data_IF_851554405887
#
_entry.id   IF_851554405887
#
_cell.length_a   1.000
_cell.length_b   1.000
_cell.length_c   1.000
_cell.angle_alpha   90.00
_cell.angle_beta   90.00
_cell.angle_gamma   90.00
#
_symmetry.space_group_name_H-M   'P 1'
#
loop_
_entity.id
_entity.type
_entity.pdbx_description
1 polymer ?
#
# COMPACT_ATOMS: atom_id res chain seq x y z
N UNK A 1 63.85 12.16 -7.42
CA UNK A 1 62.54 11.74 -8.12
C UNK A 1 61.61 11.90 -7.02
N UNK A 2 60.76 13.22 -7.44
CA UNK A 2 59.47 13.26 -6.86
C UNK A 2 58.37 14.09 -7.55
N UNK A 3 57.59 13.46 -8.36
CA UNK A 3 56.53 13.30 -9.40
C UNK A 3 55.58 13.53 -8.73
N UNK A 4 55.38 15.19 -8.46
CA UNK A 4 53.72 15.67 -7.77
C UNK A 4 52.86 16.15 -9.45
N UNK A 5 52.30 14.96 -9.25
CA UNK A 5 50.99 14.71 -9.91
C UNK A 5 49.95 15.58 -9.29
N UNK A 6 49.69 16.64 -9.83
CA UNK A 6 48.84 17.67 -9.38
C UNK A 6 47.31 17.39 -10.03
N UNK A 7 46.57 16.99 -9.89
CA UNK A 7 45.18 16.54 -10.42
C UNK A 7 44.57 17.46 -10.75
N UNK A 8 44.60 18.02 -11.99
CA UNK A 8 43.92 19.44 -12.36
C UNK A 8 42.47 19.12 -12.62
N UNK A 9 42.04 18.90 -11.62
CA UNK A 9 40.29 18.98 -11.97
C UNK A 9 39.89 20.16 -12.82
N UNK A 10 39.40 19.83 -13.67
CA UNK A 10 38.50 20.61 -15.03
C UNK A 10 37.33 20.66 -14.16
N UNK A 11 36.76 22.43 -14.22
CA UNK A 11 35.51 23.17 -13.54
C UNK A 11 34.37 22.07 -14.23
N UNK A 12 34.78 21.79 -15.16
CA UNK A 12 33.15 21.27 -16.33
C UNK A 12 33.41 19.52 -15.47
N UNK A 13 34.50 18.76 -15.24
CA UNK A 13 34.28 17.58 -14.49
C UNK A 13 33.56 17.85 -12.71
N UNK A 14 33.85 19.03 -12.29
CA UNK A 14 33.16 19.03 -11.07
C UNK A 14 31.29 19.13 -11.46
N UNK A 15 31.42 19.74 -11.99
CA UNK A 15 29.97 20.03 -12.16
C UNK A 15 29.28 18.92 -12.56
N UNK A 16 29.78 18.13 -14.03
CA UNK A 16 29.19 16.84 -13.81
C UNK A 16 29.07 15.67 -12.93
N UNK A 17 30.32 15.93 -11.98
CA UNK A 17 29.85 14.46 -10.64
C UNK A 17 29.03 15.43 -9.65
N UNK A 18 28.93 16.42 -9.66
CA UNK A 18 27.71 17.38 -8.93
C UNK A 18 26.24 17.04 -9.52
N UNK A 19 26.36 17.52 -10.75
CA UNK A 19 24.55 16.81 -11.23
C UNK A 19 24.12 15.50 -11.43
N UNK A 20 25.30 14.49 -11.31
CA UNK A 20 25.23 12.98 -11.13
C UNK A 20 25.03 12.48 -9.83
N UNK A 21 25.60 13.07 -8.80
CA UNK A 21 25.34 13.53 -7.40
C UNK A 21 23.83 13.68 -7.09
N UNK A 22 23.48 15.06 -8.03
CA UNK A 22 22.07 15.30 -7.29
C UNK A 22 20.88 14.65 -8.28
N UNK A 23 21.15 14.20 -9.27
CA UNK A 23 20.42 13.05 -9.78
C UNK A 23 19.88 12.13 -8.87
N UNK A 24 20.77 11.41 -8.78
CA UNK A 24 21.03 10.11 -7.56
C UNK A 24 19.91 10.78 -6.15
N UNK A 25 20.50 11.73 -5.41
CA UNK A 25 19.89 12.18 -4.93
C UNK A 25 18.62 12.48 -4.73
N UNK A 26 18.03 12.90 -5.93
CA UNK A 26 16.13 13.11 -6.82
C UNK A 26 15.90 11.23 -6.41
N UNK A 27 16.32 10.75 -7.29
CA UNK A 27 15.72 9.73 -7.18
C UNK A 27 15.99 8.74 -6.19
N UNK A 28 16.58 8.98 -5.50
CA UNK A 28 16.89 8.32 -3.85
C UNK A 28 15.23 9.17 -2.99
N UNK A 29 15.59 10.00 -3.82
CA UNK A 29 14.21 11.25 -2.37
C UNK A 29 12.92 10.68 -3.24
N UNK A 30 12.59 10.56 -4.39
CA UNK A 30 11.51 9.90 -4.98
C UNK A 30 11.05 8.63 -5.34
N UNK A 31 11.91 7.55 -4.75
CA UNK A 31 12.28 6.23 -4.58
C UNK A 31 10.73 5.76 -4.54
N UNK A 32 10.05 5.93 -3.43
CA UNK A 32 8.61 5.71 -3.32
C UNK A 32 7.56 6.10 -4.12
N UNK A 33 7.49 7.09 -4.77
CA UNK A 33 6.68 7.43 -5.78
C UNK A 33 7.13 6.47 -6.99
N UNK A 34 8.41 6.09 -7.42
CA UNK A 34 8.87 4.92 -8.33
C UNK A 34 8.28 3.98 -8.30
N UNK A 35 8.32 3.30 -7.02
CA UNK A 35 7.82 2.07 -6.64
C UNK A 35 5.93 2.41 -6.83
N UNK A 36 5.16 3.26 -6.38
CA UNK A 36 4.23 3.43 -6.64
C UNK A 36 3.67 3.53 -8.34
N UNK A 37 4.63 4.06 -9.31
CA UNK A 37 4.61 4.21 -10.24
C UNK A 37 4.65 2.41 -11.28
N UNK A 38 5.27 2.03 -10.89
CA UNK A 38 5.58 0.52 -10.73
C UNK A 38 4.39 -0.32 -10.85
N UNK A 39 3.41 -0.50 -10.13
CA UNK A 39 2.17 -0.72 -9.15
C UNK A 39 1.42 -0.38 -10.22
N UNK A 40 1.32 0.97 -10.84
CA UNK A 40 0.46 1.81 -11.35
C UNK A 40 0.61 1.22 -12.68
N UNK A 41 1.53 0.70 -13.50
CA UNK A 41 2.34 -0.02 -14.95
C UNK A 41 1.75 -1.36 -14.74
N UNK A 42 1.81 -2.41 -13.70
CA UNK A 42 1.73 -3.80 -13.44
C UNK A 42 0.18 -3.82 -13.47
N UNK A 43 -0.58 -2.84 -13.06
CA UNK A 43 -2.44 -2.48 -12.98
C UNK A 43 -2.47 -2.47 -14.12
N UNK A 44 -2.04 -1.05 -15.13
CA UNK A 44 -2.39 -0.71 -16.42
C UNK A 44 -2.28 -1.85 -17.47
N UNK A 45 -1.01 -3.01 -17.21
CA UNK A 45 -0.68 -3.65 -18.23
C UNK A 45 -1.98 -4.89 -18.18
N UNK A 46 -2.51 -4.83 -16.88
CA UNK A 46 -3.16 -6.08 -16.62
C UNK A 46 -4.75 -6.15 -16.60
N UNK A 47 -5.11 -4.76 -16.86
CA UNK A 47 -6.58 -4.54 -17.55
C UNK A 47 -6.28 -4.21 -19.28
N UNK A 48 -5.44 -3.86 -19.36
CA UNK A 48 -5.47 -3.42 -20.73
C UNK A 48 -5.75 -4.77 -21.45
N UNK A 49 -6.25 -6.15 -21.46
CA UNK A 49 -6.50 -7.09 -22.67
C UNK A 49 -8.58 -6.54 -22.28
N UNK A 50 -8.65 -6.34 -20.73
CA UNK A 50 -9.84 -6.23 -21.08
C UNK A 50 -10.53 -5.34 -21.53
N UNK A 51 -9.82 -3.85 -21.49
CA UNK A 51 -9.93 -2.30 -22.48
C UNK A 51 -9.66 -2.74 -23.99
N UNK A 52 -9.07 -3.16 -24.51
CA UNK A 52 -9.22 -3.80 -25.58
C UNK A 52 -10.08 -4.14 -26.09
N UNK A 53 -10.42 -5.46 -25.51
CA UNK A 53 -11.50 -6.54 -25.42
C UNK A 53 -12.78 -5.22 -25.85
N UNK A 54 -13.31 -4.17 -25.21
CA UNK A 54 -13.97 -3.47 -25.28
C UNK A 54 -13.95 -3.09 -26.32
N UNK A 55 -12.97 -2.13 -26.68
CA UNK A 55 -12.41 -1.17 -27.97
C UNK A 55 -12.82 -2.03 -28.83
N UNK A 56 -12.40 -3.21 -29.22
CA UNK A 56 -12.83 -4.11 -30.65
C UNK A 56 -14.42 -4.30 -30.44
N UNK A 57 -15.30 -3.78 -29.37
CA UNK A 57 -16.78 -3.78 -29.70
C UNK A 57 -17.02 -2.49 -29.95
N UNK A 58 -16.38 -1.29 -30.54
CA UNK A 58 -16.22 -0.31 -31.03
C UNK A 58 -16.45 0.91 -29.54
N UNK A 59 -16.15 0.30 -28.66
CA UNK A 59 -16.22 1.34 -27.52
C UNK A 59 -15.05 2.51 -27.51
N UNK A 60 -14.77 3.38 -27.29
CA UNK A 60 -14.23 4.83 -26.91
C UNK A 60 -13.62 4.22 -26.20
N UNK A 61 -11.82 4.34 -26.03
CA UNK A 61 -10.85 3.82 -25.23
C UNK A 61 -11.28 4.44 -23.78
N UNK A 62 -11.30 5.68 -23.65
CA UNK A 62 -11.61 6.48 -22.36
C UNK A 62 -12.93 6.09 -21.51
N UNK A 63 -14.33 5.31 -22.31
CA UNK A 63 -14.81 4.75 -21.76
C UNK A 63 -14.65 3.16 -21.22
N UNK A 64 -14.00 2.58 -21.95
CA UNK A 64 -13.51 1.11 -21.67
C UNK A 64 -12.66 1.37 -20.36
N UNK A 65 -11.57 1.95 -20.57
CA UNK A 65 -11.09 2.51 -19.09
C UNK A 65 -11.76 2.80 -18.08
N UNK A 66 -12.61 3.51 -18.05
CA UNK A 66 -13.26 3.81 -16.74
C UNK A 66 -14.13 2.47 -16.13
N UNK A 67 -14.80 2.14 -17.05
CA UNK A 67 -15.69 1.09 -17.43
C UNK A 67 -15.16 -0.40 -16.48
N UNK A 68 -13.83 -0.11 -17.05
CA UNK A 68 -13.05 -1.78 -16.46
C UNK A 68 -13.02 -1.23 -15.27
N UNK A 69 -12.01 -0.25 -15.14
CA UNK A 69 -11.71 -0.08 -13.40
C UNK A 69 -13.15 0.50 -12.57
N UNK A 70 -14.08 0.96 -12.99
CA UNK A 70 -15.27 0.57 -12.07
C UNK A 70 -15.70 -0.62 -11.62
N UNK A 71 -15.68 -1.49 -12.89
CA UNK A 71 -16.58 -2.86 -12.57
C UNK A 71 -15.69 -3.50 -11.81
N UNK A 72 -14.24 -3.73 -11.90
CA UNK A 72 -13.25 -4.40 -11.26
C UNK A 72 -13.38 -4.50 -9.10
N UNK A 73 -12.79 -2.62 -9.27
CA UNK A 73 -13.55 -2.09 -7.93
C UNK A 73 -14.56 -1.93 -7.40
N UNK A 74 -15.31 -1.91 -8.14
CA UNK A 74 -17.02 -2.16 -7.89
C UNK A 74 -17.34 -3.42 -7.34
N UNK A 75 -17.38 -4.39 -7.98
CA UNK A 75 -17.17 -6.18 -7.91
C UNK A 75 -16.09 -6.57 -6.48
N UNK A 76 -14.87 -5.69 -6.54
CA UNK A 76 -14.00 -6.37 -5.41
C UNK A 76 -15.23 -5.71 -4.04
N UNK A 77 -15.89 -4.35 -3.90
CA UNK A 77 -15.95 -3.64 -3.05
C UNK A 77 -17.47 -4.27 -2.61
N UNK A 78 -18.15 -4.81 -3.83
CA UNK A 78 -19.51 -5.37 -3.35
C UNK A 78 -19.28 -6.84 -2.99
N UNK A 79 -17.91 -7.96 -3.17
CA UNK A 79 -17.81 -9.03 -2.45
C UNK A 79 -17.64 -8.81 -1.08
N UNK A 80 -16.14 -8.30 -1.19
CA UNK A 80 -16.59 -7.31 0.64
C UNK A 80 -17.59 -6.99 1.14
N UNK A 81 -18.14 -6.47 0.82
CA UNK A 81 -19.85 -5.94 1.57
C UNK A 81 -20.84 -7.27 1.73
N UNK A 82 -20.80 -8.21 1.36
CA UNK A 82 -21.48 -9.32 1.10
C UNK A 82 -20.75 -10.42 2.37
N UNK A 83 -19.68 -10.28 2.40
CA UNK A 83 -18.79 -11.15 3.20
C UNK A 83 -19.02 -10.45 4.76
N UNK A 84 -18.60 -9.16 4.56
CA UNK A 84 -19.01 -8.16 5.66
C UNK A 84 -19.65 -8.41 6.78
N UNK A 85 -21.14 -8.93 6.57
CA UNK A 85 -22.09 -8.93 7.94
C UNK A 85 -21.78 -10.39 8.36
N UNK A 86 -20.93 -11.47 8.01
CA UNK A 86 -20.78 -12.85 8.04
C UNK A 86 -19.68 -12.57 9.26
N UNK A 87 -18.36 -11.84 8.88
CA UNK A 87 -18.00 -11.07 9.88
C UNK A 87 -18.22 -10.67 11.06
N UNK A 88 -18.82 -10.12 11.08
CA UNK A 88 -19.87 -9.05 12.31
C UNK A 88 -20.45 -9.74 12.92
N UNK A 89 -21.08 -10.88 12.36
CA UNK A 89 -22.23 -11.89 13.25
C UNK A 89 -20.86 -12.77 13.75
N UNK A 90 -19.90 -13.27 13.71
CA UNK A 90 -18.61 -14.26 14.10
C UNK A 90 -18.04 -13.24 15.34
N UNK A 91 -17.59 -12.04 15.08
CA UNK A 91 -17.46 -11.62 16.22
C UNK A 91 -18.58 -11.58 17.25
N UNK A 92 -19.33 -10.71 16.70
CA UNK A 92 -20.38 -10.65 18.03
C UNK A 92 -20.54 -12.10 19.00
N UNK A 93 -21.21 -13.29 17.75
CA UNK A 93 -20.96 -14.56 18.47
C UNK A 93 -19.44 -14.90 19.45
N UNK A 94 -18.65 -14.43 19.65
CA UNK A 94 -17.45 -14.65 20.01
C UNK A 94 -17.36 -14.40 20.84
N UNK A 95 -17.61 -12.83 20.73
CA UNK A 95 -17.61 -12.29 22.26
C UNK A 95 -18.50 -12.19 23.07
N UNK A 96 -20.00 -13.44 22.85
CA UNK A 96 -20.67 -13.97 24.14
C UNK A 96 -20.56 -15.29 24.50
N UNK A 97 -19.35 -15.73 23.86
CA UNK A 97 -19.31 -17.47 23.98
C UNK A 97 -17.59 -17.13 24.95
N UNK A 98 -17.32 -15.96 24.85
CA UNK A 98 -15.48 -15.62 24.99
C UNK A 98 -15.31 -15.83 26.82
N UNK A 99 -16.19 -15.58 27.01
CA UNK A 99 -16.24 -15.42 29.27
C UNK A 99 -16.28 -16.65 29.10
N UNK A 100 -16.81 -17.58 28.40
CA UNK A 100 -17.21 -19.25 28.91
C UNK A 100 -15.68 -20.04 28.58
N UNK A 101 -15.14 -19.64 27.29
CA UNK A 101 -13.44 -19.75 26.95
C UNK A 101 -12.57 -19.25 28.11
N UNK A 102 -12.65 -18.04 28.44
CA UNK A 102 -11.87 -17.27 29.65
C UNK A 102 -12.28 -18.60 30.33
N UNK A 103 -13.19 -18.60 31.36
CA UNK A 103 -13.08 -19.45 32.17
C UNK A 103 -12.74 -20.96 32.40
N UNK A 104 -12.72 -21.72 30.67
CA UNK A 104 -12.21 -22.74 30.36
C UNK A 104 -10.51 -23.13 30.33
N UNK A 105 -9.99 -21.92 30.04
CA UNK A 105 -8.03 -21.53 29.99
C UNK A 105 -7.75 -20.92 31.17
N UNK A 106 -8.42 -20.07 31.82
CA UNK A 106 -8.03 -19.85 33.01
C UNK A 106 -7.36 -20.26 34.17
N UNK A 107 -7.82 -21.27 34.57
CA UNK A 107 -7.24 -22.05 35.89
C UNK A 107 -5.86 -22.38 35.90
N UNK A 108 -5.45 -23.27 34.62
CA UNK A 108 -4.07 -23.74 34.35
C UNK A 108 -2.94 -22.34 34.21
N UNK A 109 -3.51 -21.34 33.61
CA UNK A 109 -2.37 -20.36 33.47
C UNK A 109 -2.84 -19.62 35.29
N UNK A 110 -3.78 -19.35 35.55
CA UNK A 110 -3.72 -18.99 36.92
C UNK A 110 -2.46 -19.54 37.96
N UNK A 111 -2.63 -20.82 37.58
CA UNK A 111 -1.30 -21.94 38.16
C UNK A 111 0.06 -21.47 38.00
N UNK A 112 -0.03 -20.69 36.83
CA UNK A 112 1.99 -20.11 36.49
C UNK A 112 2.03 -18.25 36.85
N UNK A 113 1.06 -18.72 37.57
CA UNK A 113 1.32 -16.80 38.25
C UNK A 113 0.99 -15.53 37.14
N UNK A 114 0.44 -15.81 36.23
CA UNK A 114 0.16 -14.88 35.02
C UNK A 114 -1.17 -14.11 35.77
N UNK A 115 -0.78 -12.53 36.19
CA UNK A 115 -1.83 -11.43 36.74
C UNK A 115 -3.46 -11.46 35.95
N UNK A 116 -3.02 -11.24 34.38
CA UNK A 116 -3.76 -11.79 33.27
C UNK A 116 -4.99 -12.52 33.37
N UNK A 117 -4.55 -13.53 34.03
CA UNK A 117 -5.94 -14.19 33.68
C UNK A 117 -6.17 -14.85 35.16
N UNK A 118 -5.92 -14.24 36.36
CA UNK A 118 -6.38 -14.10 37.68
C UNK A 118 -8.59 -13.64 38.27
N UNK A 119 -8.47 -12.93 37.36
CA UNK A 119 -10.46 -12.66 37.18
C UNK A 119 -10.34 -11.86 35.97
N UNK A 120 -11.88 -11.77 35.08
CA UNK A 120 -12.09 -11.05 33.98
C UNK A 120 -11.83 -9.92 34.14
N UNK A 121 -11.94 -9.12 35.31
CA UNK A 121 -11.76 -7.82 35.62
C UNK A 121 -10.22 -7.47 35.60
N UNK A 122 -9.50 -8.14 35.92
CA UNK A 122 -7.91 -7.78 35.58
C UNK A 122 -7.44 -8.11 34.37
N UNK A 123 -8.09 -9.18 33.53
CA UNK A 123 -7.88 -9.18 31.72
C UNK A 123 -8.78 -7.63 31.34
N UNK A 124 -9.52 -7.41 31.48
CA UNK A 124 -10.62 -6.32 31.13
C UNK A 124 -9.61 -5.07 31.20
N UNK A 125 -8.92 -4.97 32.41
CA UNK A 125 -8.34 -3.62 32.88
C UNK A 125 -6.80 -3.78 32.28
N UNK A 126 -5.94 -4.48 31.86
CA UNK A 126 -4.57 -4.84 30.93
C UNK A 126 -5.41 -4.51 29.79
N UNK A 127 -6.73 -5.31 29.00
CA UNK A 127 -7.12 -4.92 28.13
C UNK A 127 -7.55 -3.41 27.67
N UNK A 128 -8.12 -2.61 28.91
CA UNK A 128 -8.27 -1.49 28.77
C UNK A 128 -6.81 -0.60 28.57
N UNK A 129 -5.97 -0.85 29.27
CA UNK A 129 -4.76 0.30 29.17
C UNK A 129 -3.54 -0.06 27.87
N UNK A 130 -4.20 -1.51 27.63
CA UNK A 130 -3.62 -2.10 26.26
C UNK A 130 -4.82 -1.29 25.13
N UNK A 131 -5.98 -1.05 24.73
CA UNK A 131 -6.68 -0.06 24.34
C UNK A 131 -6.48 0.80 24.26
N UNK A 132 -5.92 1.72 25.30
CA UNK A 132 -5.74 3.31 25.45
C UNK A 132 -4.02 3.45 24.78
N UNK A 133 -3.20 2.67 24.99
CA UNK A 133 -2.08 2.92 24.20
C UNK A 133 -2.43 2.91 23.04
N UNK A 134 -3.28 1.28 22.44
CA UNK A 134 -3.91 1.49 20.91
C UNK A 134 -4.38 3.14 20.44
N UNK A 135 -4.95 3.39 21.37
CA UNK A 135 -5.80 4.78 21.08
C UNK A 135 -4.62 5.92 20.94
N UNK A 136 -3.61 5.76 21.32
CA UNK A 136 -2.75 6.44 21.48
C UNK A 136 -2.06 6.39 19.99
N UNK A 137 -1.66 5.63 19.86
CA UNK A 137 -1.11 4.52 18.28
C UNK A 137 -1.90 4.96 17.18
N UNK A 138 -3.78 4.99 17.49
CA UNK A 138 -4.80 5.60 16.33
C UNK A 138 -4.56 6.69 15.84
N UNK A 139 -3.76 7.60 15.86
CA UNK A 139 -3.34 8.97 15.63
C UNK A 139 -2.46 8.37 14.48
N UNK A 140 -1.75 7.74 14.69
CA UNK A 140 -0.48 7.52 13.61
C UNK A 140 -0.73 6.59 13.09
N UNK A 141 -2.02 5.55 13.04
CA UNK A 141 -2.75 4.39 11.82
C UNK A 141 -3.48 5.21 11.36
N UNK A 142 -4.18 6.41 12.05
CA UNK A 142 -4.91 7.03 10.91
C UNK A 142 -4.01 8.11 10.07
N UNK A 143 -2.82 8.60 10.59
CA UNK A 143 -1.67 9.19 9.45
C UNK A 143 -1.11 8.48 8.66
N UNK A 144 -0.95 6.57 8.65
CA UNK A 144 -0.67 6.01 8.12
C UNK A 144 -1.74 5.58 6.80
N UNK A 145 -2.86 5.46 7.33
CA UNK A 145 -3.73 5.17 6.61
C UNK A 145 -4.31 6.31 5.74
N UNK A 146 -4.10 7.65 6.01
CA UNK A 146 -4.10 8.58 5.30
C UNK A 146 -3.02 8.71 4.22
N UNK A 147 -2.41 8.55 4.54
CA UNK A 147 -0.34 8.19 3.40
C UNK A 147 -1.01 7.25 2.53
N UNK A 148 -1.46 5.80 3.15
CA UNK A 148 -1.86 4.70 2.04
C UNK A 148 -3.32 5.00 1.44
N UNK A 149 -4.26 5.73 2.06
CA UNK A 149 -4.96 6.21 0.71
C UNK A 149 -4.83 6.98 -0.04
N UNK A 150 -3.68 8.05 -0.07
CA UNK A 150 -3.15 9.18 -0.68
C UNK A 150 -2.25 8.12 -1.91
N UNK A 151 -2.16 6.92 -1.50
CA UNK A 151 -0.72 6.20 -2.76
C UNK A 151 -1.88 5.45 -3.59
N UNK A 152 -2.92 5.18 -2.76
CA UNK A 152 -3.76 4.23 -3.39
C UNK A 152 -4.51 5.01 -4.72
N UNK A 153 -4.41 5.87 -4.21
CA UNK A 153 -5.40 7.22 -5.46
C UNK A 153 -4.69 7.56 -6.54
N UNK A 154 -3.31 7.56 -5.97
CA UNK A 154 -1.92 7.90 -6.72
C UNK A 154 -1.81 7.12 -7.84
N UNK A 155 -1.17 5.77 -7.30
CA UNK A 155 -1.56 4.34 -7.89
C UNK A 155 -2.52 4.21 -9.09
N UNK A 156 -3.76 4.21 -8.21
CA UNK A 156 -4.91 4.28 -9.12
C UNK A 156 -5.25 5.47 -10.93
N UNK A 157 -4.64 6.78 -9.85
CA UNK A 157 -5.01 8.19 -11.23
C UNK A 157 -3.63 7.69 -12.37
N UNK A 158 -2.37 7.38 -11.82
CA UNK A 158 -1.53 7.06 -12.83
C UNK A 158 -1.82 5.77 -13.11
N UNK A 159 -2.44 4.77 -13.15
CA UNK A 159 -2.67 3.56 -14.16
C UNK A 159 -4.06 3.66 -14.73
N UNK A 160 -4.82 4.58 -14.71
CA UNK A 160 -5.75 5.09 -15.09
C UNK A 160 -5.01 5.73 -16.22
N UNK A 161 -4.48 7.22 -16.33
CA UNK A 161 -3.59 7.35 -17.22
C UNK A 161 -2.86 7.08 -18.13
N UNK A 162 -1.95 5.60 -17.81
CA UNK A 162 -1.14 4.79 -18.67
C UNK A 162 -2.32 4.12 -19.50
N UNK A 163 -3.33 3.44 -18.96
CA UNK A 163 -4.29 2.44 -19.25
C UNK A 163 -4.68 3.49 -20.35
N UNK A 164 -5.32 4.67 -20.36
CA UNK A 164 -5.84 5.98 -21.15
C UNK A 164 -4.86 5.91 -22.57
N UNK A 165 -3.84 6.27 -22.56
CA UNK A 165 -2.79 6.27 -23.70
C UNK A 165 -2.27 5.06 -24.66
N UNK A 166 -2.56 4.39 -25.54
CA UNK A 166 -2.94 3.03 -26.03
C UNK A 166 -1.13 2.50 -26.39
N UNK A 167 -0.48 3.17 -26.11
CA UNK A 167 0.91 2.72 -25.96
C UNK A 167 1.84 3.77 -25.20
N UNK A 168 1.67 3.65 -23.60
CA UNK A 168 2.27 4.19 -22.75
C UNK A 168 3.00 3.96 -22.63
N UNK A 169 3.46 2.00 -22.01
CA UNK A 169 4.65 1.38 -22.18
C UNK A 169 5.44 1.35 -23.32
N UNK A 170 5.32 0.97 -24.36
CA UNK A 170 5.98 1.17 -25.38
C UNK A 170 7.20 2.33 -25.55
N UNK A 171 6.05 3.33 -25.35
CA UNK A 171 7.10 4.66 -25.05
C UNK A 171 8.19 4.67 -23.88
N UNK A 172 7.72 4.33 -22.77
CA UNK A 172 8.11 4.66 -21.57
C UNK A 172 9.32 3.25 -21.63
N UNK A 173 9.20 2.42 -22.62
CA UNK A 173 10.45 1.68 -22.41
C UNK A 173 11.37 1.68 -23.23
N UNK A 174 10.77 2.45 -24.36
CA UNK A 174 11.91 2.84 -25.97
C UNK A 174 12.55 4.08 -25.22
N UNK A 175 12.44 4.92 -23.70
CA UNK A 175 12.96 6.05 -23.48
C UNK A 175 13.49 5.75 -22.49
N UNK A 176 13.74 4.25 -21.70
CA UNK A 176 14.60 4.27 -20.97
C UNK A 176 15.70 3.08 -21.26
N UNK A 177 15.53 2.41 -22.40
CA UNK A 177 15.94 1.47 -23.59
C UNK A 177 16.27 2.11 -24.80
N UNK A 178 17.02 3.16 -25.54
CA UNK A 178 17.20 3.34 -26.58
C UNK A 178 17.75 2.46 -27.20
#
# INVERSE_FOLDING_TARGET
MNNNRVLDISWGTILKIGIGILGFYILYLIRDILVWFIFALIISILFNPAIDFLQRKRIPRVISVIFVYLFVFGLLSFLIYLISPLFISEIQHFSQVFPQYFEKISPPLKGLGVRAFENLESFMNILGGTLEKMTANIFNTLFSIFGGIFSTIFVLTIAIFLSLEEKSVERALSLLFP
#
